data_IF_726738031462
#
_entry.id   IF_726738031462
#
_cell.length_a   1.000
_cell.length_b   1.000
_cell.length_c   1.000
_cell.angle_alpha   90.00
_cell.angle_beta   90.00
_cell.angle_gamma   90.00
#
_symmetry.space_group_name_H-M   'P 1'
#
loop_
_entity.id
_entity.type
_entity.pdbx_description
1 polymer ?
#
# COMPACT_ATOMS: atom_id res chain seq x y z
N UNK A 1 -24.65 -10.63 0.84
CA UNK A 1 -23.88 -10.38 2.00
C UNK A 1 -22.67 -10.37 1.00
N UNK A 2 -22.03 -9.63 1.49
CA UNK A 2 -20.49 -9.24 0.47
C UNK A 2 -20.07 -9.85 1.38
N UNK A 3 -18.80 -10.90 0.85
CA UNK A 3 -18.02 -12.27 1.32
C UNK A 3 -16.92 -11.21 1.84
N UNK A 4 -16.64 -11.40 3.12
CA UNK A 4 -15.20 -11.23 3.80
C UNK A 4 -14.38 -11.60 2.85
N UNK A 5 -13.42 -10.91 2.16
CA UNK A 5 -12.45 -11.74 1.40
C UNK A 5 -11.29 -12.11 2.21
N UNK A 6 -10.98 -13.17 2.68
CA UNK A 6 -9.66 -13.51 3.62
C UNK A 6 -8.69 -12.75 3.22
N UNK A 7 -8.21 -12.40 3.95
CA UNK A 7 -6.69 -11.93 3.41
C UNK A 7 -5.95 -13.08 3.15
N UNK A 8 -5.12 -12.96 2.24
CA UNK A 8 -4.34 -14.12 1.62
C UNK A 8 -2.47 -13.94 2.71
N UNK A 9 -2.33 -14.88 2.98
CA UNK A 9 -1.13 -15.12 4.04
C UNK A 9 0.29 -15.65 2.38
N UNK A 10 1.27 -14.62 2.08
CA UNK A 10 1.85 -15.02 1.43
C UNK A 10 3.67 -15.29 1.85
N UNK A 11 4.27 -15.93 0.81
CA UNK A 11 5.40 -16.50 1.40
C UNK A 11 6.31 -15.53 0.70
N UNK A 12 7.40 -15.36 1.08
CA UNK A 12 8.66 -14.60 0.37
C UNK A 12 8.68 -14.66 -0.90
N UNK A 13 8.91 -16.43 -1.56
CA UNK A 13 8.83 -16.70 -2.91
C UNK A 13 7.40 -16.08 -3.56
N UNK A 14 6.62 -16.39 -3.38
CA UNK A 14 5.41 -15.74 -4.00
C UNK A 14 5.70 -14.07 -4.03
N UNK A 15 6.16 -13.00 -3.21
CA UNK A 15 6.32 -11.77 -3.72
C UNK A 15 7.51 -11.75 -4.19
N UNK A 16 8.23 -12.37 -4.18
CA UNK A 16 9.36 -12.36 -5.43
C UNK A 16 9.05 -12.78 -7.06
N UNK A 17 8.07 -13.85 -6.70
CA UNK A 17 7.44 -14.26 -8.20
C UNK A 17 6.48 -13.06 -8.69
N UNK A 18 5.62 -12.32 -7.81
CA UNK A 18 5.17 -10.84 -8.46
C UNK A 18 5.55 -9.97 -9.00
N UNK A 19 7.08 -9.43 -7.99
CA UNK A 19 7.63 -8.51 -8.35
C UNK A 19 8.78 -8.86 -9.62
N UNK A 20 8.74 -9.81 -10.36
CA UNK A 20 10.12 -10.57 -10.47
C UNK A 20 11.33 -10.51 -10.07
N UNK A 21 11.61 -10.80 -8.67
CA UNK A 21 12.74 -11.31 -7.53
C UNK A 21 12.81 -9.11 -7.71
N UNK A 22 11.93 -8.85 -6.90
CA UNK A 22 12.25 -7.07 -6.79
C UNK A 22 12.55 -6.53 -7.53
N UNK A 23 12.75 -6.90 -9.08
CA UNK A 23 13.35 -6.16 -10.39
C UNK A 23 13.34 -4.32 -10.48
N UNK A 24 14.80 -3.98 -10.38
CA UNK A 24 14.76 -2.19 -10.66
C UNK A 24 13.49 -1.47 -11.46
N UNK A 25 13.82 -2.32 -12.25
CA UNK A 25 12.34 -1.44 -13.44
C UNK A 25 11.36 -1.79 -12.62
N UNK A 26 10.65 -2.53 -11.42
CA UNK A 26 9.61 -2.40 -11.27
C UNK A 26 9.32 -1.97 -9.84
N UNK A 27 10.63 -1.47 -9.68
CA UNK A 27 10.15 -0.31 -8.18
C UNK A 27 9.76 0.98 -8.74
N UNK A 28 8.63 1.09 -7.43
CA UNK A 28 8.19 2.56 -7.80
C UNK A 28 8.66 3.79 -7.60
N UNK A 29 8.91 3.46 -5.81
CA UNK A 29 9.82 4.21 -5.47
C UNK A 29 9.95 3.72 -3.74
N UNK A 30 11.20 4.95 -3.00
CA UNK A 30 11.28 4.62 -1.40
C UNK A 30 10.06 4.92 -1.22
N UNK A 31 9.60 4.25 0.48
CA UNK A 31 8.58 5.12 1.44
C UNK A 31 9.83 4.93 2.34
N UNK A 32 9.04 5.81 3.40
CA UNK A 32 9.39 5.72 4.53
C UNK A 32 9.64 4.25 5.55
N UNK A 33 9.30 3.66 5.13
CA UNK A 33 9.17 2.45 5.91
C UNK A 33 9.31 1.45 4.60
N UNK A 34 10.29 1.36 3.72
CA UNK A 34 10.81 0.52 2.56
C UNK A 34 10.41 0.73 1.33
N UNK A 35 10.39 -0.22 0.49
CA UNK A 35 9.90 0.17 -0.88
C UNK A 35 8.89 -0.23 -1.37
N UNK A 36 8.44 0.38 -2.47
CA UNK A 36 7.04 -0.42 -3.09
C UNK A 36 7.54 -1.01 -4.70
N UNK A 37 7.27 -1.75 -4.98
CA UNK A 37 7.21 -2.61 -6.28
C UNK A 37 5.63 -2.57 -7.21
N UNK A 38 5.92 -2.66 -8.27
CA UNK A 38 4.73 -2.99 -9.22
C UNK A 38 5.03 -4.98 -9.48
N UNK A 39 3.83 -5.12 -9.57
CA UNK A 39 3.67 -6.82 -9.20
C UNK A 39 2.70 -7.41 -10.40
N UNK A 40 2.45 -8.73 -10.50
CA UNK A 40 1.11 -9.72 -10.88
C UNK A 40 1.45 -10.47 -10.46
N UNK A 41 -0.06 -10.68 -9.52
CA UNK A 41 -0.23 -12.14 -9.27
C UNK A 41 -0.95 -12.81 -10.52
N UNK A 42 -0.13 -13.59 -11.45
CA UNK A 42 -0.21 -14.79 -12.46
C UNK A 42 -1.68 -15.64 -11.77
N UNK A 43 -1.93 -16.70 -12.47
CA UNK A 43 -2.62 -17.51 -12.33
C UNK A 43 -1.83 -18.73 -12.02
N UNK A 44 -1.67 -19.14 -10.26
CA UNK A 44 -0.59 -20.03 -9.60
C UNK A 44 -1.92 -21.17 -9.07
N UNK A 45 -1.92 -22.16 -9.32
CA UNK A 45 -2.57 -23.27 -8.55
C UNK A 45 -1.39 -23.71 -7.62
N UNK A 46 -2.41 -22.95 -6.48
CA UNK A 46 -2.07 -23.05 -4.92
C UNK A 46 -2.90 -22.39 -4.20
N UNK A 47 -2.95 -20.38 -4.23
CA UNK A 47 -3.40 -20.24 -3.19
C UNK A 47 -4.64 -18.89 -3.96
N UNK A 48 -4.18 -18.54 -5.12
CA UNK A 48 -5.03 -17.32 -5.38
C UNK A 48 -5.92 -18.20 -7.09
N UNK A 49 -7.10 -18.97 -6.69
CA UNK A 49 -7.72 -19.16 -7.75
C UNK A 49 -8.86 -17.80 -8.92
N UNK A 50 -7.52 -17.14 -9.54
CA UNK A 50 -8.01 -15.73 -10.80
C UNK A 50 -8.41 -16.51 -11.88
N UNK A 51 -9.11 -15.62 -12.57
CA UNK A 51 -9.12 -16.73 -13.96
C UNK A 51 -8.33 -15.48 -14.79
N UNK A 52 -7.87 -14.57 -14.60
CA UNK A 52 -6.93 -13.24 -15.13
C UNK A 52 -6.11 -12.89 -13.68
N UNK A 53 -4.81 -12.27 -14.96
CA UNK A 53 -3.74 -11.93 -14.31
C UNK A 53 -3.79 -10.39 -13.46
N UNK A 54 -4.13 -10.00 -12.50
CA UNK A 54 -3.76 -8.98 -11.72
C UNK A 54 -2.41 -8.01 -11.26
N UNK A 55 -2.47 -6.97 -11.55
CA UNK A 55 -1.61 -6.16 -11.36
C UNK A 55 -1.84 -5.61 -10.28
N UNK A 56 -0.88 -5.73 -9.59
CA UNK A 56 -0.90 -5.21 -7.88
C UNK A 56 0.26 -4.51 -7.66
N UNK A 57 0.27 -4.18 -6.43
CA UNK A 57 1.74 -3.08 -5.37
C UNK A 57 2.01 -3.75 -4.40
N UNK A 58 3.11 -4.38 -4.09
CA UNK A 58 3.92 -4.70 -3.50
C UNK A 58 4.96 -3.76 -2.49
N UNK A 59 4.56 -3.64 -1.73
CA UNK A 59 5.32 -2.90 -0.17
C UNK A 59 6.34 -3.95 0.71
N UNK A 60 7.38 -3.87 0.75
CA UNK A 60 8.08 -4.86 1.52
C UNK A 60 9.04 -3.12 2.09
N UNK A 61 9.03 -3.92 3.29
CA UNK A 61 10.50 -3.69 4.52
C UNK A 61 11.57 -3.84 4.36
N UNK A 62 12.48 -2.98 4.69
CA UNK A 62 13.52 -3.25 4.24
C UNK A 62 14.59 -2.86 6.25
N UNK A 63 15.21 -4.48 6.39
CA UNK A 63 15.53 -4.33 8.23
C UNK A 63 16.82 -3.64 8.25
N UNK A 64 17.09 -2.79 7.00
CA UNK A 64 18.10 -2.09 7.55
C UNK A 64 17.20 -0.46 7.81
N UNK A 65 16.15 0.06 7.54
CA UNK A 65 15.33 0.67 7.46
C UNK A 65 15.17 1.17 9.34
N UNK A 66 16.15 1.34 9.91
CA UNK A 66 16.12 1.87 11.24
C UNK A 66 15.11 3.08 11.80
N UNK A 67 13.79 3.06 10.93
CA UNK A 67 12.89 4.27 11.25
C UNK A 67 12.06 4.39 12.26
N UNK A 68 12.28 3.69 13.25
CA UNK A 68 11.71 3.48 14.24
C UNK A 68 12.32 2.69 15.62
N UNK A 69 13.34 2.99 16.20
CA UNK A 69 13.81 2.38 17.76
C UNK A 69 12.41 2.14 18.46
N UNK A 70 11.12 1.48 17.90
CA UNK A 70 10.37 1.14 18.85
C UNK A 70 10.81 0.30 19.48
N UNK A 71 11.31 -0.06 20.65
CA UNK A 71 11.44 -1.09 21.94
C UNK A 71 10.42 -1.95 21.86
N UNK A 72 9.45 -2.45 20.56
CA UNK A 72 8.81 -3.50 20.60
C UNK A 72 9.38 -5.09 20.19
N UNK A 73 9.46 -5.46 20.87
CA UNK A 73 10.06 -7.12 20.79
C UNK A 73 9.20 -7.69 19.56
N UNK A 74 8.43 -7.05 18.68
CA UNK A 74 7.26 -7.44 18.20
C UNK A 74 7.67 -7.12 16.33
N UNK A 75 8.82 -8.05 16.22
CA UNK A 75 9.35 -7.82 14.87
C UNK A 75 8.44 -7.54 13.34
N UNK A 76 6.93 -7.97 13.75
CA UNK A 76 5.65 -8.30 12.54
C UNK A 76 4.93 -6.95 13.10
N UNK A 77 5.15 -5.42 14.11
CA UNK A 77 4.36 -4.28 14.57
C UNK A 77 3.77 -3.94 13.09
N UNK A 78 4.87 -3.66 12.44
CA UNK A 78 4.29 -2.14 11.32
C UNK A 78 3.37 -3.36 10.32
N UNK A 79 3.63 -4.76 9.94
CA UNK A 79 2.56 -5.13 8.94
C UNK A 79 1.18 -5.52 10.11
N UNK A 80 1.55 -5.71 11.27
CA UNK A 80 -0.10 -5.56 11.88
C UNK A 80 -0.94 -4.43 12.23
N UNK A 81 -0.39 -3.77 12.33
CA UNK A 81 -0.79 -2.29 12.37
C UNK A 81 -1.46 -1.62 10.82
N UNK A 82 -0.35 -2.14 9.54
CA UNK A 82 -0.91 -1.88 8.86
C UNK A 82 -2.33 -2.50 8.42
N UNK A 83 -2.35 -4.05 8.26
CA UNK A 83 -2.99 -4.69 8.13
C UNK A 83 -4.41 -4.36 8.95
N UNK A 84 -4.42 -3.87 10.51
CA UNK A 84 -5.38 -3.81 10.98
C UNK A 84 -6.35 -2.28 10.88
N UNK A 85 -5.14 -1.73 10.40
CA UNK A 85 -5.50 -0.20 9.28
C UNK A 85 -7.00 -0.63 8.26
N UNK A 86 -5.99 -1.28 7.72
CA UNK A 86 -6.39 -1.14 6.44
C UNK A 86 -7.36 -2.51 6.12
N UNK A 87 -7.84 -3.13 7.04
CA UNK A 87 -8.68 -4.06 6.97
C UNK A 87 -10.00 -3.79 8.16
N UNK A 88 -9.79 -2.39 8.66
CA UNK A 88 -10.87 -1.86 9.56
C UNK A 88 -12.09 -2.17 8.67
N UNK A 89 -13.44 -2.59 8.83
CA UNK A 89 -14.92 -2.11 8.12
C UNK A 89 -15.11 -0.32 7.65
N UNK A 90 -14.90 0.37 8.38
CA UNK A 90 -15.14 1.74 7.83
C UNK A 90 -14.26 1.76 7.42
N UNK A 91 -12.92 1.31 7.09
CA UNK A 91 -11.83 1.78 6.32
C UNK A 91 -11.50 0.96 4.93
N UNK A 92 -11.69 0.09 4.77
CA UNK A 92 -11.34 -1.45 3.74
C UNK A 92 -12.20 -0.61 2.35
N UNK A 93 -13.50 0.19 2.77
CA UNK A 93 -14.28 0.70 1.53
C UNK A 93 -14.61 2.02 1.16
N UNK A 94 -13.36 2.71 1.52
CA UNK A 94 -12.88 4.54 1.26
C UNK A 94 -12.36 4.17 0.08
N UNK A 95 -12.96 4.55 -0.99
CA UNK A 95 -12.56 4.67 -2.67
C UNK A 95 -11.17 5.63 -2.76
N UNK A 96 -10.23 6.57 -1.91
CA UNK A 96 -9.12 7.06 -1.83
C UNK A 96 -8.21 6.62 -1.33
N UNK A 97 -8.58 5.44 -0.36
CA UNK A 97 -7.60 4.53 -0.21
C UNK A 97 -7.18 3.15 -0.42
N UNK A 98 -6.08 2.76 -0.17
CA UNK A 98 -5.50 1.09 -0.71
C UNK A 98 -6.27 0.40 -0.28
N UNK A 99 -6.68 -0.97 -1.15
CA UNK A 99 -7.37 -1.89 -0.88
C UNK A 99 -6.11 -3.47 -0.81
N UNK A 100 -6.37 -3.89 0.89
CA UNK A 100 -5.29 -4.94 1.05
C UNK A 100 -6.06 -6.14 -0.05
N UNK A 101 -5.03 -6.98 -0.33
CA UNK A 101 -5.36 -8.40 -0.76
C UNK A 101 -4.40 -9.32 0.68
N UNK A 102 -3.35 -9.12 1.01
CA UNK A 102 -2.80 -9.96 1.59
C UNK A 102 -1.43 -9.60 2.10
N UNK A 103 -0.40 -9.89 2.71
CA UNK A 103 0.69 -9.87 3.59
C UNK A 103 1.41 -11.27 3.25
N UNK A 104 2.84 -10.93 3.55
CA UNK A 104 3.65 -11.79 4.13
C UNK A 104 4.67 -11.64 5.74
N UNK A 105 4.61 -12.32 6.28
CA UNK A 105 5.20 -12.31 7.57
C UNK A 105 6.95 -13.02 7.69
N UNK A 106 7.24 -13.35 6.42
CA UNK A 106 8.67 -14.38 6.75
C UNK A 106 9.88 -13.12 6.86
N UNK A 107 10.81 -13.95 7.44
CA UNK A 107 11.79 -13.47 7.80
C UNK A 107 12.17 -12.83 6.80
N UNK A 108 12.52 -13.72 5.49
CA UNK A 108 13.59 -13.34 4.65
C UNK A 108 13.08 -12.24 3.41
N UNK A 109 11.29 -12.09 3.72
CA UNK A 109 10.84 -10.55 2.91
C UNK A 109 9.65 -10.69 3.61
N UNK A 110 9.12 -9.62 4.47
CA UNK A 110 8.17 -8.81 4.99
C UNK A 110 7.81 -7.38 4.20
N UNK A 111 6.14 -8.01 3.55
CA UNK A 111 6.02 -7.23 2.77
C UNK A 111 3.90 -7.54 2.57
N UNK A 112 3.43 -6.52 2.00
CA UNK A 112 2.27 -6.34 1.95
C UNK A 112 1.27 -6.25 0.53
N UNK A 113 0.82 -6.83 0.05
CA UNK A 113 0.56 -6.84 -1.64
C UNK A 113 -1.38 -5.65 -1.65
N UNK A 114 -1.28 -5.12 -2.24
CA UNK A 114 -2.54 -3.98 -2.79
C UNK A 114 -3.36 -4.00 -3.92
N UNK A 115 -4.66 -4.33 -3.93
CA UNK A 115 -4.95 -4.26 -5.10
C UNK A 115 -4.95 -2.48 -6.06
N UNK A 116 -3.98 -2.24 -6.47
CA UNK A 116 -3.55 -1.01 -7.36
C UNK A 116 -2.38 -1.37 -8.45
N UNK A 117 -2.91 -0.77 -9.20
CA UNK A 117 -1.67 -0.98 -10.48
C UNK A 117 -1.60 0.84 -10.36
N UNK A 118 -0.10 1.53 -10.05
CA UNK A 118 -0.16 2.81 -9.70
C UNK A 118 0.34 3.31 -10.90
N UNK A 119 0.28 4.35 -11.74
CA UNK A 119 1.29 4.85 -12.57
C UNK A 119 2.44 5.38 -11.94
N UNK A 120 2.37 5.90 -11.14
CA UNK A 120 3.69 6.22 -9.97
C UNK A 120 3.46 6.85 -8.77
N UNK A 121 4.54 6.98 -7.90
CA UNK A 121 3.91 7.68 -6.37
C UNK A 121 4.10 9.36 -6.89
N UNK A 122 3.15 10.20 -6.14
CA UNK A 122 3.27 12.04 -6.46
C UNK A 122 4.76 12.07 -6.43
N UNK A 123 5.35 12.04 -5.28
CA UNK A 123 6.76 12.41 -5.46
C UNK A 123 7.39 12.40 -6.70
N UNK A 124 7.24 11.53 -7.56
CA UNK A 124 8.64 11.00 -8.97
C UNK A 124 6.97 11.82 -9.98
N UNK A 125 6.23 12.41 -9.85
CA UNK A 125 5.51 13.03 -10.65
C UNK A 125 5.34 14.49 -10.24
N UNK A 126 5.77 15.07 -9.15
CA UNK A 126 5.42 16.03 -9.36
C UNK A 126 7.14 16.85 -9.99
N UNK A 127 8.49 15.89 -9.64
CA UNK A 127 9.86 16.28 -10.09
C UNK A 127 9.59 16.77 -11.76
N UNK A 128 9.02 15.95 -12.60
CA UNK A 128 8.38 15.88 -13.98
C UNK A 128 7.58 17.12 -14.05
N UNK A 129 6.96 18.18 -13.28
CA UNK A 129 6.32 19.13 -13.37
C UNK A 129 4.80 18.91 -14.82
N UNK A 130 4.74 17.74 -14.71
CA UNK A 130 3.49 17.05 -15.70
C UNK A 130 2.28 17.01 -15.05
N UNK A 131 1.88 17.16 -13.97
CA UNK A 131 0.43 18.07 -14.04
C UNK A 131 -0.05 19.12 -14.09
N UNK A 132 -1.32 18.70 -14.83
CA UNK A 132 -1.87 20.10 -14.76
C UNK A 132 -2.82 20.94 -13.47
N UNK A 133 -2.67 22.40 -13.69
CA UNK A 133 -3.16 23.06 -12.54
C UNK A 133 -4.49 22.11 -11.53
N UNK A 134 -5.85 21.35 -12.65
CA UNK A 134 -6.89 21.06 -12.36
C UNK A 134 -6.69 19.31 -11.59
N UNK A 135 -5.64 18.93 -11.81
CA UNK A 135 -5.01 17.99 -11.65
C UNK A 135 -4.31 17.92 -10.20
N UNK A 136 -3.76 19.12 -10.20
CA UNK A 136 -3.23 19.10 -8.54
C UNK A 136 -4.31 19.62 -7.03
N UNK A 137 -5.26 20.26 -7.90
CA UNK A 137 -6.39 20.46 -7.12
C UNK A 137 -7.07 18.93 -6.42
N UNK A 138 -7.46 18.68 -7.74
CA UNK A 138 -7.85 17.00 -7.28
C UNK A 138 -7.37 16.00 -6.67
N UNK A 139 -6.03 16.41 -7.13
CA UNK A 139 -4.90 15.37 -5.97
C UNK A 139 -5.33 15.75 -4.27
N UNK A 140 -5.38 17.31 -4.27
CA UNK A 140 -5.18 17.89 -2.92
C UNK A 140 -7.01 17.68 -2.25
N UNK A 141 -7.74 17.51 -3.36
CA UNK A 141 -9.29 17.63 -2.52
C UNK A 141 -9.23 16.41 -2.02
N UNK A 142 -9.17 14.89 -2.77
CA UNK A 142 -8.87 13.57 -2.45
C UNK A 142 -8.16 13.23 -1.20
N UNK A 143 -7.08 14.25 -1.05
CA UNK A 143 -6.44 13.90 -0.03
C UNK A 143 -6.95 14.30 1.57
N UNK A 144 -7.72 15.86 1.06
CA UNK A 144 -8.41 16.74 2.25
C UNK A 144 -9.50 15.59 2.39
N UNK A 145 -10.22 15.28 1.54
CA UNK A 145 -11.60 13.92 1.85
C UNK A 145 -11.10 13.03 2.90
N UNK A 146 -10.14 12.09 2.23
CA UNK A 146 -9.43 10.81 3.28
C UNK A 146 -8.93 11.39 4.68
N UNK A 147 -8.41 12.58 4.72
CA UNK A 147 -8.07 13.20 6.17
C UNK A 147 -9.43 13.49 6.68
N UNK A 148 -10.64 13.94 6.47
CA UNK A 148 -11.41 14.38 6.74
C UNK A 148 -12.47 13.27 7.21
N UNK A 149 -12.42 12.32 6.37
CA UNK A 149 -13.35 10.78 6.49
C UNK A 149 -12.59 10.65 8.13
N UNK A 150 -11.14 10.25 8.10
CA UNK A 150 -10.48 9.13 9.03
C UNK A 150 -10.66 10.23 10.68
N UNK A 151 -10.59 11.86 10.26
CA UNK A 151 -10.66 12.36 11.61
C UNK A 151 -12.03 12.28 12.25
N UNK A 152 -12.92 11.99 11.46
CA UNK A 152 -14.68 11.72 11.64
C UNK A 152 -15.06 10.63 12.03
N UNK A 153 -14.37 9.46 12.57
CA UNK A 153 -14.99 8.23 12.91
C UNK A 153 -14.92 8.03 14.27
N UNK A 154 -15.77 7.75 14.79
CA UNK A 154 -16.50 7.40 15.99
C UNK A 154 -15.04 7.48 17.03
N UNK A 155 -13.97 6.44 16.79
CA UNK A 155 -12.57 7.03 17.09
C UNK A 155 -11.89 7.00 15.88
N UNK A 156 -11.09 8.62 16.01
CA UNK A 156 -10.32 9.45 15.17
C UNK A 156 -8.65 8.88 15.15
N UNK A 157 -8.68 8.29 13.57
CA UNK A 157 -7.17 8.12 13.58
C UNK A 157 -6.39 9.10 13.26
N UNK A 158 -5.02 8.93 14.43
CA UNK A 158 -3.90 9.93 14.45
C UNK A 158 -3.26 9.97 13.21
N UNK A 159 -3.09 10.87 12.07
CA UNK A 159 -2.30 10.53 10.75
C UNK A 159 -1.32 11.42 11.39
N UNK A 160 0.00 10.27 11.59
CA UNK A 160 1.07 11.22 12.49
C UNK A 160 2.06 11.42 11.02
N UNK A 161 2.15 10.88 10.04
CA UNK A 161 2.81 11.38 8.79
C UNK A 161 2.13 10.84 7.13
N UNK A 162 2.34 12.17 6.44
CA UNK A 162 1.78 12.15 4.67
C UNK A 162 3.06 12.60 4.06
N UNK A 163 3.25 12.72 3.24
CA UNK A 163 3.86 12.82 2.35
C UNK A 163 4.06 12.52 0.93
N UNK A 164 4.67 13.03 -0.47
CA UNK A 164 4.41 12.23 -1.96
C UNK A 164 4.55 11.40 -1.90
N UNK A 165 5.33 10.79 -1.10
CA UNK A 165 5.76 9.18 -1.21
C UNK A 165 4.28 8.09 -0.57
N UNK A 166 3.74 9.05 -0.24
CA UNK A 166 2.25 8.09 0.32
C UNK A 166 1.08 8.76 -0.43
N UNK A 167 0.94 9.42 -1.48
CA UNK A 167 0.30 9.53 -2.44
C UNK A 167 0.58 8.37 -3.78
N UNK A 168 -0.41 7.47 -4.38
CA UNK A 168 -0.03 6.93 -5.64
C UNK A 168 -1.36 6.92 -6.54
N UNK A 169 -0.57 7.69 -7.91
CA UNK A 169 -1.10 8.10 -8.90
C UNK A 169 -2.12 6.75 -9.68
N UNK A 170 -3.17 6.05 -9.28
CA UNK A 170 -3.84 5.40 -10.44
C UNK A 170 -4.56 6.31 -11.62
N UNK A 171 -4.58 5.47 -12.74
CA UNK A 171 -5.28 5.51 -14.02
C UNK A 171 -6.81 6.25 -13.84
N UNK A 172 -7.33 6.04 -13.19
CA UNK A 172 -8.81 6.73 -12.51
C UNK A 172 -8.24 7.97 -11.58
N UNK A 173 -7.30 8.00 -10.96
CA UNK A 173 -7.48 9.31 -10.06
C UNK A 173 -6.05 9.32 -8.98
N UNK A 174 -6.06 9.90 -7.59
CA UNK A 174 -5.10 9.53 -6.48
C UNK A 174 -5.49 8.58 -5.52
N UNK A 175 -5.42 7.69 -5.45
CA UNK A 175 -5.13 6.65 -4.61
C UNK A 175 -4.06 6.63 -2.98
N UNK A 176 -4.40 6.86 -1.91
CA UNK A 176 -3.50 6.93 -0.57
C UNK A 176 -3.12 5.95 0.01
N UNK A 177 -2.26 5.98 0.36
CA UNK A 177 -1.37 4.72 1.03
C UNK A 177 -0.71 5.43 2.09
N UNK A 178 -1.73 4.92 3.65
CA UNK A 178 -1.15 5.62 4.36
C UNK A 178 -0.02 4.26 5.59
N UNK A 179 0.90 4.45 5.44
CA UNK A 179 2.05 3.45 5.71
C UNK A 179 1.88 3.48 7.11
N UNK A 180 1.32 4.49 8.07
CA UNK A 180 1.28 4.24 9.70
C UNK A 180 0.06 5.50 9.97
N UNK A 181 -0.68 4.85 10.77
CA UNK A 181 -1.70 5.57 11.38
C UNK A 181 -1.67 4.44 13.10
N UNK A 182 -1.11 5.03 13.96
CA UNK A 182 -1.37 4.74 15.64
C UNK A 182 -2.35 5.13 16.35
#
# INVERSE_FOLDING_TARGET
MESYSSLVVFTSEDLKLFTNSFHKNNLIGDTQFGKLFRGCIKNLTGVICTQENRDVTVKIWDEKSNCLNLDSDDEHLMIKEEVKFLTHPSIHCHPNLVKLIGFCCEKEVRGVVYDLNPRDILHNIILKDVLSWTQRVNIILQLAGVLEFLHTQEMPYLVLNICESHIMLDWVGPIIHLSTLY
#
